data_IF_635453873885
#
_entry.id   IF_635453873885
#
_cell.length_a   1.000
_cell.length_b   1.000
_cell.length_c   1.000
_cell.angle_alpha   90.00
_cell.angle_beta   90.00
_cell.angle_gamma   90.00
#
_symmetry.space_group_name_H-M   'P 1'
#
loop_
_entity.id
_entity.type
_entity.pdbx_description
1 polymer ?
#
# COMPACT_ATOMS: atom_id res chain seq x y z
N UNK A 1 17.16 8.76 10.43
CA UNK A 1 16.80 9.06 9.49
C UNK A 1 15.23 8.71 9.20
N UNK A 2 13.65 9.51 9.06
CA UNK A 2 13.04 8.67 9.05
C UNK A 2 12.53 7.67 8.58
N UNK A 3 11.55 7.10 8.31
CA UNK A 3 10.72 6.55 7.64
C UNK A 3 10.57 6.47 6.27
N UNK A 4 10.83 5.63 5.57
CA UNK A 4 10.75 6.15 3.93
C UNK A 4 9.29 5.96 3.66
N UNK A 5 8.89 6.82 2.96
CA UNK A 5 7.31 6.77 2.37
C UNK A 5 7.35 6.93 0.77
N UNK A 6 6.27 5.81 -0.15
CA UNK A 6 6.38 6.19 -1.48
C UNK A 6 5.49 6.38 -1.85
N UNK A 7 4.91 7.18 -3.09
CA UNK A 7 3.35 7.74 -3.34
C UNK A 7 3.13 7.40 -4.85
N UNK A 8 2.34 6.64 -5.31
CA UNK A 8 2.12 6.73 -6.91
C UNK A 8 0.86 6.91 -6.72
N UNK A 9 0.69 7.68 -7.47
CA UNK A 9 -1.06 8.07 -7.88
C UNK A 9 -1.78 7.85 -6.25
N UNK A 10 -3.04 7.37 -6.76
CA UNK A 10 -3.54 7.07 -5.49
C UNK A 10 -3.35 5.65 -3.95
N UNK A 11 -1.98 5.10 -4.62
CA UNK A 11 -1.27 3.74 -3.61
C UNK A 11 -0.30 4.90 -2.88
N UNK A 12 -0.04 4.99 -1.70
CA UNK A 12 0.86 4.91 -0.63
C UNK A 12 1.75 4.16 -0.51
N UNK A 13 3.18 3.70 -0.25
CA UNK A 13 3.73 3.05 0.57
C UNK A 13 4.57 3.61 1.82
N UNK A 14 4.52 3.12 2.75
CA UNK A 14 4.80 3.63 4.19
C UNK A 14 5.76 2.49 5.01
N UNK A 15 7.39 2.92 4.98
CA UNK A 15 8.14 2.23 5.81
C UNK A 15 7.61 2.08 7.16
N UNK A 16 7.66 1.00 7.98
CA UNK A 16 7.71 0.99 9.90
C UNK A 16 8.29 0.10 10.24
N UNK A 17 9.45 0.15 11.05
CA UNK A 17 10.62 -0.80 11.47
C UNK A 17 10.90 -1.47 10.36
N UNK A 18 11.56 -1.37 8.96
CA UNK A 18 12.38 -1.84 7.87
C UNK A 18 10.81 -2.80 7.17
N UNK A 19 9.76 -3.18 7.92
CA UNK A 19 8.40 -3.48 7.00
C UNK A 19 7.65 -2.50 5.86
N UNK A 20 7.04 -2.82 5.24
CA UNK A 20 6.75 -2.07 4.26
C UNK A 20 5.07 -2.23 4.05
N UNK A 21 4.26 -0.95 4.24
CA UNK A 21 2.71 -1.38 4.07
C UNK A 21 1.95 -0.23 2.80
N UNK A 22 0.94 -1.09 2.82
CA UNK A 22 0.10 -0.36 1.44
C UNK A 22 -1.26 0.14 1.57
N UNK A 23 -1.23 1.42 1.46
CA UNK A 23 -2.74 2.49 1.53
C UNK A 23 -2.95 2.83 0.33
N UNK A 24 -4.20 3.05 0.01
CA UNK A 24 -5.11 3.63 -0.86
C UNK A 24 -5.07 5.16 -0.67
N UNK A 25 -4.89 6.31 -1.23
CA UNK A 25 -5.28 7.77 -0.98
C UNK A 25 -6.77 7.84 -1.12
N UNK A 26 -7.34 7.82 -0.75
CA UNK A 26 -9.25 8.17 -0.71
C UNK A 26 -9.40 9.78 -0.25
N UNK A 27 -10.56 10.23 -0.82
CA UNK A 27 -10.82 11.18 -0.58
C UNK A 27 -12.69 10.96 0.01
N UNK A 28 -12.36 11.88 1.07
CA UNK A 28 -14.25 11.32 2.25
C UNK A 28 -14.68 12.36 1.68
N UNK A 29 -16.23 12.36 1.98
CA UNK A 29 -17.23 13.25 1.43
C UNK A 29 -16.85 14.60 1.57
N UNK A 30 -16.15 15.27 2.47
CA UNK A 30 -15.55 16.47 2.55
C UNK A 30 -14.48 16.68 2.12
N UNK A 31 -14.05 16.25 1.27
CA UNK A 31 -13.02 16.50 0.21
C UNK A 31 -11.79 16.04 0.88
N UNK A 32 -11.41 15.67 2.25
CA UNK A 32 -10.12 15.54 2.90
C UNK A 32 -9.55 13.98 2.40
N UNK A 33 -8.10 14.40 2.56
CA UNK A 33 -7.30 13.15 2.05
C UNK A 33 -7.67 11.86 3.38
N UNK A 34 -7.69 10.59 2.64
CA UNK A 34 -7.68 9.55 4.07
C UNK A 34 -6.88 8.55 3.39
N UNK A 35 -5.74 8.15 4.29
CA UNK A 35 -4.88 7.37 3.67
C UNK A 35 -5.92 6.12 4.42
N UNK A 36 -6.70 5.11 3.38
CA UNK A 36 -6.94 4.00 3.97
C UNK A 36 -5.93 2.95 4.09
N UNK A 37 -6.03 1.81 5.08
CA UNK A 37 -4.59 0.71 5.19
C UNK A 37 -5.62 -0.38 4.30
N UNK A 38 -4.79 -1.68 3.31
CA UNK A 38 -4.67 -2.24 2.62
C UNK A 38 -4.39 -3.29 3.20
N UNK A 39 -2.62 -3.44 3.56
CA UNK A 39 -2.12 -4.87 4.01
C UNK A 39 -0.95 -4.42 4.02
N UNK A 40 -0.18 -5.66 4.61
CA UNK A 40 1.68 -5.33 4.15
C UNK A 40 1.97 -5.87 2.86
N UNK A 41 2.98 -5.06 2.32
CA UNK A 41 3.54 -5.31 1.21
C UNK A 41 3.79 -6.21 0.59
N UNK A 42 4.03 -7.56 1.40
CA UNK A 42 4.49 -8.59 1.18
C UNK A 42 3.08 -9.66 0.30
N UNK A 43 2.26 -9.34 1.38
CA UNK A 43 0.81 -9.85 1.74
C UNK A 43 0.15 -9.47 0.10
N UNK A 44 -0.10 -7.89 -0.04
CA UNK A 44 -0.66 -7.41 -1.58
C UNK A 44 0.55 -8.26 -2.54
N UNK A 45 1.87 -8.26 -2.66
CA UNK A 45 2.28 -8.48 -3.98
C UNK A 45 1.88 -9.79 -4.09
N UNK A 46 1.98 -11.50 -2.41
CA UNK A 46 1.69 -12.31 -3.11
C UNK A 46 0.09 -12.97 -3.31
N UNK A 47 -1.20 -11.79 -2.91
CA UNK A 47 -2.16 -11.96 -3.64
C UNK A 47 -2.02 -12.17 -4.84
N UNK A 48 -1.35 -10.68 -5.59
CA UNK A 48 -1.38 -9.99 -7.59
C UNK A 48 -1.14 -11.08 -8.08
N UNK A 49 0.33 -11.86 -7.52
CA UNK A 49 0.78 -12.83 -8.23
C UNK A 49 0.39 -14.04 -8.43
N UNK A 50 -0.84 -14.43 -7.48
CA UNK A 50 -1.45 -15.70 -7.05
C UNK A 50 -2.81 -15.40 -7.98
N UNK A 51 -3.26 -14.27 -8.52
CA UNK A 51 -4.58 -13.70 -8.74
C UNK A 51 -3.86 -13.96 -10.49
N UNK A 52 -2.35 -13.83 -10.79
CA UNK A 52 -2.07 -13.98 -11.66
C UNK A 52 -1.93 -14.93 -12.68
N UNK A 53 -1.91 -15.77 -11.92
CA UNK A 53 -1.65 -16.84 -12.16
C UNK A 53 0.26 -17.71 -12.35
N UNK A 54 0.74 -17.03 -11.50
CA UNK A 54 2.77 -17.27 -11.99
C UNK A 54 2.36 -18.93 -11.21
N UNK A 55 2.70 -19.49 -12.06
CA UNK A 55 2.39 -20.97 -11.84
C UNK A 55 4.17 -21.28 -11.79
N UNK A 56 4.76 -21.62 -10.93
CA UNK A 56 6.08 -21.82 -10.13
C UNK A 56 7.06 -22.48 -11.42
#
# INVERSE_FOLDING_TARGET
MGNKVFTFGDIRIREVKGKYYVYLIEKDEDGQRKDRYVGPLDKVVKIALGMLGVSP
#
